data_IF_220683642579
#
_entry.id   IF_220683642579
#
_cell.length_a   1.000
_cell.length_b   1.000
_cell.length_c   1.000
_cell.angle_alpha   90.00
_cell.angle_beta   90.00
_cell.angle_gamma   90.00
#
_symmetry.space_group_name_H-M   'P 1'
#
loop_
_entity.id
_entity.type
_entity.pdbx_description
1 polymer ?
#
# COMPACT_ATOMS: atom_id res chain seq x y z
N UNK A 1 22.52 4.89 -5.80
CA UNK A 1 20.89 4.74 -5.11
C UNK A 1 21.29 6.08 -4.44
N UNK A 2 19.97 7.00 -4.29
CA UNK A 2 19.92 8.08 -3.63
C UNK A 2 19.78 8.01 -2.31
N UNK A 3 20.96 8.16 -1.37
CA UNK A 3 20.59 7.90 0.39
C UNK A 3 19.71 8.81 1.00
N UNK A 4 18.75 8.22 1.68
CA UNK A 4 17.32 8.97 2.18
C UNK A 4 16.03 9.17 1.88
N UNK A 5 16.71 8.41 0.04
CA UNK A 5 15.01 8.58 -0.26
C UNK A 5 14.28 7.65 -0.50
N UNK A 6 13.06 7.95 0.04
CA UNK A 6 11.79 6.49 -0.02
C UNK A 6 11.10 6.80 -1.13
N UNK A 7 10.47 6.00 -1.30
CA UNK A 7 9.92 5.59 -2.58
C UNK A 7 8.67 4.76 -2.08
N UNK A 8 7.34 5.61 -1.64
CA UNK A 8 6.41 4.98 -1.23
C UNK A 8 5.30 4.18 -2.56
N UNK A 9 4.80 3.72 -2.15
CA UNK A 9 3.69 3.21 -3.26
C UNK A 9 2.27 2.76 -2.87
N UNK A 10 1.38 3.54 -2.75
CA UNK A 10 0.12 2.95 -2.49
C UNK A 10 -0.95 2.16 -3.42
N UNK A 11 -1.37 1.33 -3.35
CA UNK A 11 -2.04 0.20 -4.30
C UNK A 11 -3.42 -0.11 -3.35
N UNK A 12 -4.86 1.43 -3.68
CA UNK A 12 -5.41 1.66 -2.95
C UNK A 12 -6.42 1.22 -3.27
N UNK A 13 -7.67 0.06 -2.86
CA UNK A 13 -9.02 -0.77 -3.69
C UNK A 13 -10.05 0.70 -3.39
N UNK A 14 -10.92 0.40 -4.44
CA UNK A 14 -12.14 1.23 -4.72
C UNK A 14 -13.08 0.45 -5.27
N UNK A 15 -12.81 -0.71 -4.98
CA UNK A 15 -14.31 -1.15 -5.40
C UNK A 15 -15.33 -1.36 -4.69
N UNK A 16 -16.53 -1.90 -5.50
CA UNK A 16 -17.87 -1.60 -4.34
C UNK A 16 -17.81 -1.73 -2.91
N UNK A 17 -17.05 -3.05 -2.86
CA UNK A 17 -16.96 -3.78 -1.27
C UNK A 17 -16.25 -2.61 -0.25
N UNK A 18 -15.67 -1.91 -0.71
CA UNK A 18 -15.28 -0.51 0.32
C UNK A 18 -16.40 0.71 0.52
N UNK A 19 -17.15 0.41 0.33
CA UNK A 19 -18.72 1.21 0.71
C UNK A 19 -18.61 1.57 1.82
N UNK A 20 -18.98 2.75 2.00
CA UNK A 20 -19.55 3.69 3.39
C UNK A 20 -18.17 4.10 4.21
N UNK A 21 -16.76 3.91 3.52
CA UNK A 21 -15.72 4.33 4.18
C UNK A 21 -15.16 4.95 3.56
N UNK A 22 -15.71 5.73 2.17
CA UNK A 22 -14.37 6.86 1.36
C UNK A 22 -14.22 8.10 2.14
N UNK A 23 -14.95 8.63 2.98
CA UNK A 23 -14.73 9.58 3.68
C UNK A 23 -13.62 9.17 4.57
N UNK A 24 -13.78 8.42 5.37
CA UNK A 24 -12.50 7.68 6.24
C UNK A 24 -11.14 7.04 5.31
N UNK A 25 -11.20 6.87 4.35
CA UNK A 25 -10.20 6.49 3.31
C UNK A 25 -9.36 7.98 2.92
N UNK A 26 -10.06 8.67 2.61
CA UNK A 26 -9.81 10.09 2.01
C UNK A 26 -9.35 10.58 3.19
N UNK A 27 -9.89 10.63 4.40
CA UNK A 27 -9.41 11.49 5.70
C UNK A 27 -8.13 10.82 6.04
N UNK A 28 -8.02 9.57 5.79
CA UNK A 28 -7.14 8.92 6.55
C UNK A 28 -5.68 9.02 5.65
N UNK A 29 -6.03 8.74 4.66
CA UNK A 29 -5.19 9.11 3.28
C UNK A 29 -3.98 10.40 3.67
N UNK A 30 -5.28 11.55 3.32
CA UNK A 30 -4.81 12.77 3.26
C UNK A 30 -4.00 13.52 4.95
N UNK A 31 -4.43 13.10 5.90
CA UNK A 31 -3.82 12.79 7.13
C UNK A 31 -2.56 12.33 7.14
N UNK A 32 -2.08 11.13 6.61
CA UNK A 32 -1.28 10.87 6.66
C UNK A 32 -0.06 10.98 5.91
N UNK A 33 -0.22 11.72 4.46
CA UNK A 33 0.17 12.55 3.80
C UNK A 33 0.50 13.80 4.47
N UNK A 34 0.30 14.79 5.21
CA UNK A 34 -0.12 15.73 6.03
C UNK A 34 1.22 15.41 7.14
N UNK A 35 0.89 14.30 7.73
CA UNK A 35 2.10 14.21 8.23
C UNK A 35 3.39 13.60 7.73
N UNK A 36 3.45 12.62 6.97
CA UNK A 36 4.42 12.60 6.37
C UNK A 36 5.17 13.55 5.56
N UNK A 37 4.76 14.58 5.36
CA UNK A 37 5.40 15.65 4.90
C UNK A 37 6.43 16.88 5.74
N UNK A 38 6.19 16.30 7.51
CA UNK A 38 6.62 16.91 8.40
C UNK A 38 7.70 16.00 8.71
N UNK A 39 7.75 15.14 8.09
CA UNK A 39 9.21 14.28 8.37
C UNK A 39 10.53 14.80 7.98
N UNK A 40 11.79 14.27 8.44
CA UNK A 40 12.93 14.42 7.59
C UNK A 40 12.84 13.16 6.65
N UNK A 41 13.98 13.40 5.54
CA UNK A 41 13.96 12.85 4.93
C UNK A 41 13.61 13.02 3.35
N UNK A 42 13.80 13.05 2.31
CA UNK A 42 12.91 12.57 0.82
C UNK A 42 12.14 11.82 0.53
N UNK A 43 10.90 11.94 0.57
CA UNK A 43 10.04 10.98 0.07
C UNK A 43 9.17 11.28 -1.47
N UNK A 44 9.00 10.14 -2.07
CA UNK A 44 8.43 9.73 -3.51
C UNK A 44 7.19 9.30 -2.86
N UNK A 45 6.19 9.80 -3.43
CA UNK A 45 4.27 9.08 -3.49
C UNK A 45 4.28 8.80 -4.89
N UNK A 46 3.91 7.20 -5.27
CA UNK A 46 2.86 7.01 -6.09
C UNK A 46 1.33 6.35 -5.24
N UNK A 47 0.31 6.78 -6.19
CA UNK A 47 -0.93 6.07 -5.65
C UNK A 47 -1.76 5.74 -7.05
N UNK A 48 -1.68 4.10 -7.13
CA UNK A 48 -2.47 3.89 -7.97
C UNK A 48 -4.02 3.44 -7.51
N UNK A 49 -5.19 3.89 -7.89
CA UNK A 49 -6.67 3.95 -7.40
C UNK A 49 -6.83 2.30 -8.13
N UNK A 50 -7.61 1.50 -7.68
CA UNK A 50 -7.81 0.20 -8.40
C UNK A 50 -8.83 -0.31 -8.50
N UNK A 51 -10.03 -0.94 -9.13
CA UNK A 51 -11.39 -1.58 -9.16
C UNK A 51 -11.22 -2.72 -9.83
N UNK A 52 -12.17 -2.54 -10.99
CA UNK A 52 -12.07 -3.58 -12.61
C UNK A 52 -10.99 -3.08 -13.30
N UNK A 53 -10.21 -1.72 -13.39
CA UNK A 53 -9.58 -0.70 -13.70
C UNK A 53 -8.48 -0.53 -12.86
N UNK A 54 -7.40 -0.32 -13.54
CA UNK A 54 -6.35 0.84 -12.55
C UNK A 54 -5.72 2.18 -13.21
N UNK A 55 -6.02 2.81 -12.38
CA UNK A 55 -5.53 4.50 -12.49
C UNK A 55 -4.27 5.08 -11.51
N UNK A 56 -3.89 5.45 -12.25
CA UNK A 56 -2.27 6.44 -11.50
C UNK A 56 -2.74 7.55 -11.51
N UNK A 57 -3.21 7.81 -10.30
CA UNK A 57 -3.30 8.87 -9.73
C UNK A 57 -2.24 10.12 -9.49
N UNK A 58 -1.20 9.35 -8.96
CA UNK A 58 0.42 9.94 -8.40
C UNK A 58 1.05 9.25 -9.12
N UNK A 59 1.94 9.41 -9.98
CA UNK A 59 3.05 8.80 -10.26
C UNK A 59 4.91 9.24 -9.85
N UNK A 60 5.20 9.12 -8.98
CA UNK A 60 6.37 9.41 -8.45
C UNK A 60 6.31 10.81 -8.24
N UNK A 61 5.49 10.87 -7.46
CA UNK A 61 5.23 12.51 -6.53
C UNK A 61 6.46 13.07 -5.93
N UNK A 62 6.90 14.05 -5.56
CA UNK A 62 7.49 14.24 -4.49
C UNK A 62 6.58 14.22 -3.26
N UNK A 63 6.77 14.23 -1.89
CA UNK A 63 5.60 14.04 -0.98
C UNK A 63 5.11 15.39 -0.71
N UNK A 64 6.00 16.61 -0.79
CA UNK A 64 5.60 18.13 -0.73
C UNK A 64 4.58 18.32 -1.54
N UNK A 65 4.36 17.70 -2.89
CA UNK A 65 3.23 18.20 -3.89
C UNK A 65 2.33 17.16 -4.17
N UNK A 66 2.15 16.35 -3.76
CA UNK A 66 1.00 15.18 -3.58
C UNK A 66 -0.25 16.32 -3.13
N UNK A 67 -1.29 15.81 -4.47
CA UNK A 67 -2.24 16.29 -4.27
C UNK A 67 -3.41 15.29 -2.99
N UNK A 68 -4.05 15.94 -2.52
CA UNK A 68 -5.05 15.56 -1.40
C UNK A 68 -6.44 14.80 -2.65
N UNK A 69 -6.80 13.15 -1.75
CA UNK A 69 -7.81 12.68 -2.45
C UNK A 69 -8.80 13.76 -2.00
N UNK A 70 -9.76 13.64 -3.13
CA UNK A 70 -11.07 14.03 -2.78
C UNK A 70 -12.12 13.01 -3.17
N UNK A 71 -13.70 13.81 -2.92
CA UNK A 71 -14.70 12.57 -3.14
C UNK A 71 -14.53 12.67 -5.00
N UNK A 72 -13.90 13.32 -5.75
CA UNK A 72 -14.07 13.59 -7.03
C UNK A 72 -12.78 12.34 -7.51
N UNK A 73 -11.70 12.25 -7.05
CA UNK A 73 -10.86 11.45 -7.53
C UNK A 73 -10.49 9.96 -6.43
N UNK A 74 -11.25 9.88 -5.30
CA UNK A 74 -11.88 8.50 -4.57
C UNK A 74 -13.08 8.75 -4.21
N UNK A 75 -13.47 7.26 -5.02
CA UNK A 75 -15.02 6.67 -4.78
C UNK A 75 -14.59 5.70 -5.16
N UNK A 76 -15.89 4.76 -4.66
CA UNK A 76 -16.45 3.64 -4.69
C UNK A 76 -17.29 2.98 -6.21
N UNK A 77 -16.38 1.75 -6.89
CA UNK A 77 -17.19 1.56 -8.04
C UNK A 77 -16.80 0.41 -8.35
N UNK A 78 -17.46 -0.71 -9.66
CA UNK A 78 -16.42 -2.16 -9.88
C UNK A 78 -15.97 -2.95 -9.46
N UNK A 79 -15.31 -3.64 -9.90
CA UNK A 79 -14.56 -5.18 -9.02
C UNK A 79 -13.49 -4.95 -8.59
N UNK A 80 -12.85 -6.29 -8.52
CA UNK A 80 -11.73 -6.45 -7.50
C UNK A 80 -10.53 -6.76 -8.70
N UNK A 81 -9.74 -5.90 -9.33
CA UNK A 81 -8.75 -6.30 -10.39
C UNK A 81 -7.12 -6.17 -9.18
N UNK A 82 -7.02 -6.93 -8.13
CA UNK A 82 -5.83 -6.87 -7.14
C UNK A 82 -4.69 -7.34 -8.16
N UNK A 83 -4.65 -8.30 -8.56
CA UNK A 83 -3.20 -8.97 -9.77
C UNK A 83 -2.85 -8.46 -10.39
N UNK A 84 -3.90 -7.16 -11.12
CA UNK A 84 -3.45 -6.38 -12.34
C UNK A 84 -2.52 -4.90 -11.63
N UNK A 85 -3.38 -4.84 -10.22
CA UNK A 85 -2.87 -3.58 -10.08
C UNK A 85 -1.38 -3.48 -9.02
N UNK A 86 -1.31 -4.84 -8.62
CA UNK A 86 -0.11 -5.24 -8.03
C UNK A 86 0.72 -5.25 -9.26
N UNK A 87 0.91 -6.32 -9.92
CA UNK A 87 1.66 -6.69 -11.17
C UNK A 87 1.84 -5.14 -11.64
N UNK A 88 0.83 -4.83 -12.54
CA UNK A 88 0.86 -3.17 -12.98
C UNK A 88 2.07 -2.18 -12.42
N UNK A 89 1.33 -2.28 -11.40
CA UNK A 89 2.36 -1.27 -9.92
C UNK A 89 3.67 -1.39 -10.28
N UNK A 90 4.10 -2.86 -9.65
CA UNK A 90 5.59 -3.58 -9.96
C UNK A 90 5.94 -3.34 -11.23
N UNK A 91 5.31 -3.91 -12.47
CA UNK A 91 6.62 -3.52 -13.61
C UNK A 91 6.34 -1.94 -13.90
N UNK A 92 5.80 -1.24 -13.96
CA UNK A 92 5.59 0.33 -13.95
C UNK A 92 6.89 0.59 -12.98
N UNK A 93 6.84 1.05 -11.74
CA UNK A 93 8.44 1.03 -10.71
C UNK A 93 9.41 0.62 -10.78
N UNK A 94 9.39 -0.47 -11.67
CA UNK A 94 10.78 -1.71 -11.69
C UNK A 94 11.16 -1.18 -13.04
N UNK A 95 10.30 -0.58 -13.83
CA UNK A 95 10.90 -0.03 -15.26
C UNK A 95 11.25 1.22 -15.18
N UNK A 96 10.78 2.07 -14.03
CA UNK A 96 11.23 3.41 -13.69
C UNK A 96 12.62 3.24 -13.04
N UNK A 97 12.89 2.58 -12.14
CA UNK A 97 14.07 2.28 -11.39
C UNK A 97 15.10 1.72 -12.20
N UNK A 98 14.68 0.74 -13.27
CA UNK A 98 15.79 0.00 -14.48
C UNK A 98 16.55 1.55 -15.17
N UNK A 99 15.33 2.34 -15.78
CA UNK A 99 16.21 3.28 -16.50
C UNK A 99 16.29 4.93 -16.13
N UNK A 100 16.10 4.96 -14.55
CA UNK A 100 16.49 5.93 -13.70
C UNK A 100 17.85 5.96 -13.61
N UNK A 101 18.79 7.34 -13.28
CA UNK A 101 20.08 7.29 -12.54
C UNK A 101 19.98 7.22 -11.61
N UNK A 102 21.11 6.48 -11.36
CA UNK A 102 21.72 6.05 -9.99
C UNK A 102 21.28 6.94 -8.72
N UNK A 103 21.90 7.85 -9.14
CA UNK A 103 21.01 9.22 -8.37
C UNK A 103 19.25 9.94 -7.77
N UNK A 104 18.84 9.13 -8.65
CA UNK A 104 17.56 9.43 -9.13
C UNK A 104 16.39 7.95 -8.88
N UNK A 105 17.28 6.58 -8.45
CA UNK A 105 16.80 5.64 -7.67
C UNK A 105 16.40 5.67 -6.29
N UNK A 106 15.25 5.48 -6.02
CA UNK A 106 15.18 5.59 -4.19
C UNK A 106 16.11 4.40 -3.63
N UNK A 107 16.67 4.80 -2.23
CA UNK A 107 17.22 3.74 -1.30
C UNK A 107 16.37 2.78 -0.73
N UNK A 108 15.03 3.26 -0.82
CA UNK A 108 13.64 2.42 -0.18
C UNK A 108 12.76 2.15 -1.34
N UNK A 109 12.49 0.92 -1.16
CA UNK A 109 10.96 1.08 -1.61
C UNK A 109 9.92 0.49 -1.29
N UNK A 110 8.83 0.98 -0.48
CA UNK A 110 7.67 0.30 0.07
C UNK A 110 6.46 0.27 -0.44
N UNK A 111 5.88 -0.88 -0.88
CA UNK A 111 4.50 -1.16 -1.44
C UNK A 111 3.63 -1.21 -0.46
N UNK A 112 2.34 -0.32 -0.33
CA UNK A 112 1.50 -0.61 0.46
C UNK A 112 -0.06 -1.09 -0.29
N UNK A 113 -0.43 -2.18 0.15
CA UNK A 113 -1.86 -2.55 -0.26
C UNK A 113 -2.79 -2.63 0.69
N UNK A 114 -3.82 -2.30 -0.16
CA UNK A 114 -5.17 -2.01 0.78
C UNK A 114 -6.15 -2.29 -0.08
N UNK A 115 -6.88 -3.94 0.18
CA UNK A 115 -8.08 -3.94 -0.17
C UNK A 115 -8.87 -4.90 1.10
N UNK A 116 -11.05 -4.96 0.57
CA UNK A 116 -11.57 -5.53 1.26
C UNK A 116 -11.89 -6.56 0.22
N UNK A 117 -11.28 -6.73 -0.68
CA UNK A 117 -12.10 -8.05 -1.96
C UNK A 117 -11.17 -8.59 -1.69
N UNK A 118 -12.25 -10.03 -2.49
CA UNK A 118 -10.98 -10.95 -2.81
C UNK A 118 -11.33 -10.67 -4.59
N UNK A 119 -9.75 -11.03 -5.20
CA UNK A 119 -9.85 -10.82 -6.33
C UNK A 119 -10.71 -11.55 -7.32
N UNK A 120 -11.05 -11.08 -8.27
CA UNK A 120 -11.78 -11.60 -9.47
C UNK A 120 -12.52 -10.92 -10.58
N UNK A 121 -11.69 -10.03 -11.27
CA UNK A 121 -11.40 -9.24 -12.03
C UNK A 121 -10.13 -9.14 -13.30
N UNK A 122 -9.34 -9.04 -12.58
CA UNK A 122 -7.86 -9.33 -13.20
C UNK A 122 -7.85 -10.12 -14.33
N UNK A 123 -7.18 -9.43 -15.33
CA UNK A 123 -6.72 -10.36 -16.59
C UNK A 123 -5.51 -10.30 -16.94
N UNK A 124 -4.64 -9.55 -16.62
CA UNK A 124 -3.13 -9.56 -17.16
C UNK A 124 -2.30 -10.68 -16.60
N UNK A 125 -2.72 -10.50 -14.84
CA UNK A 125 -1.36 -11.25 -14.09
C UNK A 125 -2.47 -12.47 -13.54
N UNK A 126 -1.67 -13.50 -13.50
CA UNK A 126 -1.86 -14.32 -12.03
C UNK A 126 -1.17 -13.84 -10.95
N UNK A 127 -1.96 -15.11 -9.91
CA UNK A 127 -1.30 -15.30 -8.52
C UNK A 127 0.17 -15.74 -8.46
N UNK A 128 0.40 -16.57 -9.47
CA UNK A 128 1.99 -17.23 -9.58
C UNK A 128 2.84 -16.09 -10.26
N UNK A 129 2.15 -15.53 -11.39
CA UNK A 129 3.03 -14.48 -12.07
C UNK A 129 3.29 -13.04 -10.89
N UNK A 130 2.45 -12.35 -10.66
CA UNK A 130 2.71 -11.29 -9.35
C UNK A 130 3.64 -11.96 -8.40
N UNK A 131 3.32 -13.07 -7.68
CA UNK A 131 4.10 -13.58 -6.53
C UNK A 131 5.47 -14.33 -6.59
N UNK A 132 6.03 -14.33 -8.10
CA UNK A 132 6.70 -14.38 -8.82
C UNK A 132 7.97 -12.25 -8.49
N UNK A 133 7.21 -12.00 -9.03
CA UNK A 133 7.38 -10.62 -9.30
C UNK A 133 7.55 -10.00 -8.23
N UNK A 134 6.71 -9.98 -7.22
CA UNK A 134 6.68 -9.93 -5.48
C UNK A 134 8.66 -10.14 -5.04
N UNK A 135 8.40 -11.29 -5.34
CA UNK A 135 9.43 -12.25 -4.65
C UNK A 135 11.10 -12.18 -5.04
N UNK A 136 11.18 -11.53 -6.36
CA UNK A 136 12.04 -11.06 -7.38
C UNK A 136 12.76 -9.87 -6.64
N UNK A 137 11.57 -9.19 -6.53
CA UNK A 137 11.49 -7.26 -6.08
C UNK A 137 12.65 -6.98 -4.34
N UNK A 138 11.79 -8.19 -3.88
CA UNK A 138 12.35 -8.91 -2.19
C UNK A 138 13.85 -8.74 -2.40
N UNK A 139 14.51 -9.70 -3.43
CA UNK A 139 15.46 -10.44 -3.08
C UNK A 139 16.47 -9.81 -3.63
N UNK A 140 16.49 -8.67 -5.11
CA UNK A 140 16.81 -8.22 -5.87
C UNK A 140 17.44 -7.07 -5.07
N UNK A 141 16.07 -6.56 -5.21
CA UNK A 141 16.23 -4.87 -4.91
C UNK A 141 15.75 -4.19 -3.38
N UNK A 142 15.60 -5.40 -2.78
CA UNK A 142 15.29 -4.82 -1.19
C UNK A 142 14.03 -4.37 -0.83
N UNK A 143 12.70 -4.50 -2.16
CA UNK A 143 11.38 -3.69 -1.75
C UNK A 143 11.10 -4.35 -0.46
N UNK A 144 10.35 -3.86 -0.03
CA UNK A 144 9.23 -4.00 0.97
C UNK A 144 7.60 -3.87 0.39
N UNK A 145 6.77 -4.86 1.53
CA UNK A 145 5.48 -5.26 0.90
C UNK A 145 4.28 -5.29 1.87
N UNK A 146 3.87 -3.93 2.18
CA UNK A 146 2.42 -4.23 3.11
C UNK A 146 1.49 -4.67 2.70
N UNK A 147 0.56 -5.40 3.40
CA UNK A 147 -0.82 -5.94 2.76
C UNK A 147 -1.67 -5.68 4.18
N UNK A 148 -2.64 -5.14 3.70
CA UNK A 148 -3.81 -4.50 4.89
C UNK A 148 -5.04 -5.14 4.18
N UNK A 149 -6.09 -5.95 4.99
CA UNK A 149 -6.90 -6.42 4.44
C UNK A 149 -7.93 -6.20 5.48
N UNK A 150 -9.30 -5.49 4.71
CA UNK A 150 -10.55 -5.05 5.36
C UNK A 150 -11.49 -6.53 5.34
N UNK A 151 -11.76 -6.84 7.04
CA UNK A 151 -12.64 -8.08 7.07
C UNK A 151 -12.30 -9.27 6.27
N UNK A 152 -10.87 -9.59 5.58
CA UNK A 152 -10.48 -10.73 5.13
C UNK A 152 -9.34 -11.39 5.82
N UNK A 153 -9.11 -12.36 5.32
CA UNK A 153 -7.63 -13.22 5.68
C UNK A 153 -6.41 -12.86 4.35
N UNK A 154 -6.43 -11.74 5.64
CA UNK A 154 -5.26 -10.90 4.99
C UNK A 154 -3.89 -11.28 4.60
N UNK A 155 -3.19 -12.77 5.39
CA UNK A 155 -2.37 -13.37 5.52
C UNK A 155 -2.06 -14.05 4.44
N UNK A 156 -3.50 -14.87 4.29
CA UNK A 156 -3.47 -15.61 3.23
C UNK A 156 -3.66 -15.62 2.12
N UNK A 157 -4.42 -14.05 1.71
CA UNK A 157 -4.10 -13.50 0.23
C UNK A 157 -2.64 -12.99 -0.33
N UNK A 158 -2.17 -12.35 0.97
CA UNK A 158 -0.65 -11.70 0.99
C UNK A 158 0.36 -12.67 0.62
N UNK A 159 -0.18 -14.22 1.03
CA UNK A 159 0.82 -15.41 1.10
C UNK A 159 0.85 -15.83 -0.76
N UNK A 160 -0.01 -16.12 -0.97
CA UNK A 160 -0.64 -16.37 -2.43
C UNK A 160 0.60 -15.61 -3.35
N UNK A 161 0.60 -14.06 -3.09
CA UNK A 161 1.23 -13.00 -3.72
C UNK A 161 2.53 -13.12 -3.15
N UNK A 162 3.05 -13.23 -2.29
CA UNK A 162 4.45 -13.67 -1.92
C UNK A 162 4.82 -12.45 -1.14
N UNK A 163 3.53 -12.08 -0.41
CA UNK A 163 4.00 -11.40 1.13
C UNK A 163 3.65 -11.92 2.44
N UNK A 164 4.75 -12.06 3.35
CA UNK A 164 4.59 -13.53 4.29
C UNK A 164 3.96 -12.55 5.70
N UNK A 165 3.20 -13.30 6.35
CA UNK A 165 2.56 -13.25 7.33
C UNK A 165 2.62 -11.36 8.45
N UNK A 166 4.18 -11.84 8.55
CA UNK A 166 4.79 -10.49 9.02
C UNK A 166 4.59 -9.22 8.87
N UNK A 167 4.13 -9.01 7.44
CA UNK A 167 4.14 -7.79 6.46
C UNK A 167 2.24 -8.08 6.15
N UNK A 168 1.58 -8.93 6.73
CA UNK A 168 0.12 -9.33 6.07
C UNK A 168 -0.38 -8.45 7.40
N UNK A 169 -1.60 -7.80 7.70
CA UNK A 169 -2.50 -7.15 8.63
C UNK A 169 -4.20 -7.40 8.25
N UNK A 170 -4.93 -7.76 8.80
CA UNK A 170 -6.53 -7.76 8.87
C UNK A 170 -6.81 -6.43 9.63
N UNK A 171 -7.52 -5.70 9.40
CA UNK A 171 -8.38 -4.41 10.00
C UNK A 171 -10.02 -4.55 10.02
N UNK A 172 -10.56 -4.05 10.81
CA UNK A 172 -12.02 -4.18 10.48
C UNK A 172 -12.42 -2.61 9.93
N UNK A 173 -13.42 -3.00 8.91
CA UNK A 173 -14.53 -2.58 7.75
C UNK A 173 -14.96 -1.56 8.55
N UNK A 174 -14.52 -0.80 9.64
CA UNK A 174 -15.77 0.11 10.31
C UNK A 174 -14.03 1.79 10.29
N UNK A 175 -15.14 2.56 10.45
CA UNK A 175 -14.27 4.09 10.48
C UNK A 175 -13.47 3.75 11.58
N UNK A 176 -13.66 3.38 12.83
CA UNK A 176 -12.46 3.09 13.73
C UNK A 176 -11.37 1.99 13.27
N UNK A 177 -11.43 1.02 12.71
CA UNK A 177 -10.50 0.27 11.93
C UNK A 177 -9.71 0.56 10.99
N UNK A 178 -10.63 1.42 9.84
CA UNK A 178 -10.01 2.67 8.86
C UNK A 178 -9.29 3.76 9.69
N UNK A 179 -9.67 3.98 10.79
CA UNK A 179 -8.57 5.56 11.33
C UNK A 179 -6.95 4.68 11.98
N UNK A 180 -7.58 3.34 12.36
CA UNK A 180 -6.35 3.16 12.87
C UNK A 180 -5.55 2.67 12.10
N UNK A 181 -6.24 1.64 11.00
CA UNK A 181 -5.17 1.33 9.70
C UNK A 181 -4.16 2.90 9.53
N UNK A 182 -4.83 3.84 9.12
CA UNK A 182 -4.33 4.91 8.28
C UNK A 182 -3.16 5.48 9.47
N UNK A 183 -3.35 5.29 11.01
CA UNK A 183 -2.24 5.45 12.03
C UNK A 183 -1.56 4.55 12.21
N UNK A 184 -1.88 3.34 11.77
CA UNK A 184 -0.29 2.36 11.81
C UNK A 184 0.03 2.62 10.27
N UNK A 185 -0.22 2.78 9.79
CA UNK A 185 0.17 3.02 8.02
C UNK A 185 1.32 3.64 8.50
N UNK A 186 0.82 4.82 9.04
CA UNK A 186 1.76 6.42 9.27
C UNK A 186 2.98 5.79 9.85
N UNK A 187 2.55 5.35 11.17
CA UNK A 187 3.65 4.78 11.75
C UNK A 187 5.37 4.00 11.18
N UNK A 188 4.39 3.15 10.22
CA UNK A 188 4.77 2.29 9.23
C UNK A 188 6.20 2.63 8.37
N UNK A 189 5.79 3.86 7.62
CA UNK A 189 6.15 4.60 6.93
C UNK A 189 6.92 5.42 7.64
N UNK A 190 6.89 5.75 8.28
CA UNK A 190 7.85 6.79 9.74
C UNK A 190 9.34 5.93 9.83
N UNK A 191 8.81 4.85 10.02
CA UNK A 191 9.96 3.81 10.40
C UNK A 191 10.63 3.40 9.43
N UNK A 192 10.37 2.98 7.83
CA UNK A 192 11.09 3.07 6.88
C UNK A 192 12.02 4.07 6.51
N UNK A 193 11.35 5.13 6.83
CA UNK A 193 11.70 6.56 6.22
C UNK A 193 13.18 6.97 7.08
N UNK A 194 12.74 6.74 8.50
CA UNK A 194 13.95 6.99 9.72
C UNK A 194 14.71 5.89 10.00
N UNK A 195 14.66 5.15 10.11
CA UNK A 195 15.36 3.57 10.26
C UNK A 195 16.03 3.37 9.28
N UNK A 196 17.49 2.64 9.92
CA UNK A 196 18.79 1.71 8.55
C UNK A 196 17.78 0.28 9.04
N UNK A 197 17.40 0.00 9.78
CA UNK A 197 16.57 -1.02 10.10
C UNK A 197 15.69 -1.32 9.32
N UNK A 198 15.16 -2.79 9.16
CA UNK A 198 13.89 -3.06 8.24
C UNK A 198 13.11 -3.04 9.03
N UNK A 199 11.54 -2.69 8.68
CA UNK A 199 10.16 -2.55 9.25
C UNK A 199 10.24 -3.55 10.80
N UNK A 200 9.85 -3.23 12.17
CA UNK A 200 9.76 -4.35 12.89
C UNK A 200 8.04 -5.00 12.85
N UNK A 201 8.59 -6.49 12.97
CA UNK A 201 7.27 -7.05 12.68
C UNK A 201 6.24 -6.63 14.02
N UNK A 202 6.56 -6.06 14.44
CA UNK A 202 5.30 -5.27 15.66
C UNK A 202 4.25 -4.06 14.95
N UNK A 203 5.06 -3.77 14.12
CA UNK A 203 4.26 -2.52 13.31
C UNK A 203 2.94 -3.01 12.80
N UNK A 204 2.22 -3.76 13.19
CA UNK A 204 0.75 -4.50 12.57
C UNK A 204 -0.07 -4.74 14.52
N UNK A 205 0.90 -4.66 15.36
CA UNK A 205 0.36 -4.81 16.67
C UNK A 205 -1.11 -4.46 16.90
N UNK A 206 -1.16 -3.53 16.76
CA UNK A 206 -2.20 -2.58 16.84
C UNK A 206 -3.43 -2.94 16.54
N UNK A 207 -3.39 -2.95 14.81
CA UNK A 207 -4.67 -3.61 14.20
C UNK A 207 -5.49 -5.16 14.44
N UNK A 208 -4.25 -6.11 14.85
CA UNK A 208 -4.29 -7.29 15.40
C UNK A 208 -5.06 -7.22 16.75
N UNK A 209 -4.34 -6.69 17.68
CA UNK A 209 -5.19 -6.49 18.55
C UNK A 209 -6.71 -5.92 18.77
N UNK A 210 -7.26 -4.98 18.17
CA UNK A 210 -7.96 -4.43 17.62
C UNK A 210 -9.35 -5.34 16.92
N UNK A 211 -8.89 -6.03 16.33
CA UNK A 211 -9.19 -7.07 15.44
C UNK A 211 -9.97 -8.07 16.03
N UNK A 212 -8.61 -8.49 17.14
CA UNK A 212 -8.91 -9.69 18.40
C UNK A 212 -10.38 -9.11 19.02
N UNK A 213 -10.10 -8.35 19.66
CA UNK A 213 -11.36 -7.66 20.45
C UNK A 213 -12.13 -7.33 19.85
N UNK A 214 -12.50 -6.81 18.96
CA UNK A 214 -13.71 -6.07 18.16
C UNK A 214 -14.32 -7.22 17.28
N UNK A 215 -13.60 -7.73 16.99
CA UNK A 215 -14.28 -8.53 15.77
C UNK A 215 -14.40 -9.89 16.16
N UNK A 216 -14.17 -10.42 17.69
CA UNK A 216 -15.36 -11.55 17.92
C UNK A 216 -16.60 -11.20 18.93
N UNK A 217 -17.86 -10.11 18.44
CA UNK A 217 -18.73 -9.55 18.70
C UNK A 217 -19.61 -10.46 17.30
#
# INVERSE_FOLDING_TARGET
>A
MRKGLTEVVFILDRSGSMSGLEADTIGGFNSLIRKQRKEEGEAIVSTVLFDDICDVLHDRVPIAKVENLTEETYFVRGCTALLDAVGGAIHHIGNVHKYARDEDRPEKTLFIITTDGMENASRRYTYEHVKAMVERQKEKYGWEFLFLGANIDAIRVAGNIGICADFAATYLHDEKGTALNYEVMEQAIHEVRCSKAPLSSNWKKRIVEDAERRGRK
#
